data_IF_761484617294
#
_entry.id   IF_761484617294
#
_cell.length_a   1.000
_cell.length_b   1.000
_cell.length_c   1.000
_cell.angle_alpha   90.00
_cell.angle_beta   90.00
_cell.angle_gamma   90.00
#
_symmetry.space_group_name_H-M   'P 1'
#
loop_
_entity.id
_entity.type
_entity.pdbx_description
1 polymer ?
#
# COMPACT_ATOMS: atom_id res chain seq x y z
N UNK A 1 -69.49 27.72 -2.26
CA UNK A 1 -68.70 26.69 -2.10
C UNK A 1 -67.16 26.83 -2.47
N UNK A 2 -66.25 26.12 -1.41
CA UNK A 2 -64.97 26.56 -1.87
C UNK A 2 -63.98 25.38 -2.05
N UNK A 3 -63.63 25.09 -2.97
CA UNK A 3 -62.85 24.23 -3.82
C UNK A 3 -61.17 24.36 -3.21
N UNK A 4 -60.97 23.14 -2.46
CA UNK A 4 -59.96 22.62 -1.76
C UNK A 4 -59.25 21.94 -2.98
N UNK A 5 -58.48 22.61 -3.08
CA UNK A 5 -56.94 21.87 -4.01
C UNK A 5 -56.16 21.26 -3.47
N UNK A 6 -55.98 20.00 -3.19
CA UNK A 6 -54.94 19.22 -2.26
C UNK A 6 -53.80 19.11 -3.18
N UNK A 7 -52.79 19.94 -2.66
CA UNK A 7 -51.45 19.24 -3.37
C UNK A 7 -50.86 18.43 -2.93
N UNK A 8 -50.63 17.56 -3.43
CA UNK A 8 -50.11 16.11 -3.55
C UNK A 8 -48.41 16.07 -3.90
N UNK A 9 -47.41 16.44 -2.08
CA UNK A 9 -46.03 16.49 -2.42
C UNK A 9 -45.69 14.92 -2.33
N UNK A 10 -45.11 14.41 -4.16
CA UNK A 10 -44.68 13.20 -4.22
C UNK A 10 -43.44 13.42 -3.70
N UNK A 11 -43.15 12.83 -2.07
CA UNK A 11 -41.58 12.43 -2.52
C UNK A 11 -41.14 11.20 -3.10
N UNK A 12 -40.44 11.54 -4.16
CA UNK A 12 -39.05 10.57 -4.19
C UNK A 12 -38.14 10.23 -3.80
N UNK A 13 -38.29 9.54 -2.79
CA UNK A 13 -37.13 9.03 -1.88
C UNK A 13 -36.42 8.37 -2.93
N UNK A 14 -34.94 9.48 -2.94
CA UNK A 14 -33.83 9.01 -3.57
C UNK A 14 -33.55 7.63 -2.97
N UNK A 15 -33.52 6.52 -3.42
CA UNK A 15 -32.55 5.63 -2.98
C UNK A 15 -31.16 5.21 -3.14
N UNK A 16 -30.51 6.70 -2.49
CA UNK A 16 -28.85 6.11 -2.62
C UNK A 16 -28.57 4.56 -2.92
N UNK A 17 -28.67 3.83 -3.88
CA UNK A 17 -27.40 2.97 -4.28
C UNK A 17 -26.30 3.20 -3.53
N UNK A 18 -25.86 2.58 -2.41
CA UNK A 18 -24.56 2.69 -2.14
C UNK A 18 -23.58 2.31 -2.88
N UNK A 19 -22.57 3.38 -3.25
CA UNK A 19 -21.76 3.18 -4.56
C UNK A 19 -20.80 2.15 -4.52
N UNK A 20 -21.04 0.74 -4.46
CA UNK A 20 -20.27 -0.23 -4.53
C UNK A 20 -18.95 -0.45 -5.12
N UNK A 21 -17.89 -0.79 -4.49
CA UNK A 21 -16.40 -1.30 -4.94
C UNK A 21 -16.21 -2.22 -5.96
N UNK A 22 -15.74 -2.40 -6.93
CA UNK A 22 -15.63 -3.16 -8.12
C UNK A 22 -14.40 -3.58 -8.52
N UNK A 23 -13.41 -2.35 -8.41
CA UNK A 23 -12.27 -2.57 -8.16
C UNK A 23 -11.39 -2.11 -7.20
N UNK A 24 -10.39 -2.71 -6.91
CA UNK A 24 -9.08 -2.22 -5.59
C UNK A 24 -8.10 -1.89 -6.16
N UNK A 25 -7.24 -1.10 -5.48
CA UNK A 25 -6.01 -0.77 -5.89
C UNK A 25 -5.04 -1.06 -4.43
N UNK A 26 -4.18 -2.01 -4.72
CA UNK A 26 -3.44 -1.99 -3.09
C UNK A 26 -2.17 -1.86 -3.12
N UNK A 27 -1.80 -1.01 -2.30
CA UNK A 27 -0.16 -0.07 -2.90
C UNK A 27 0.83 -0.58 -1.26
N UNK A 28 1.59 -1.04 -1.15
CA UNK A 28 2.59 -1.09 -0.39
C UNK A 28 3.96 -0.09 -0.38
N UNK A 29 4.62 0.52 0.28
CA UNK A 29 5.99 0.81 0.44
C UNK A 29 6.73 0.15 1.69
N UNK A 30 7.79 -0.96 1.05
CA UNK A 30 8.64 -1.34 2.51
C UNK A 30 9.13 -0.50 3.32
N UNK A 31 8.90 -1.50 4.23
CA UNK A 31 9.42 -0.95 5.48
C UNK A 31 9.17 0.89 5.75
N UNK A 32 8.10 1.43 5.31
CA UNK A 32 8.36 3.38 5.73
C UNK A 32 7.64 3.18 6.23
N UNK A 33 8.12 3.83 7.63
CA UNK A 33 7.97 4.12 9.43
C UNK A 33 6.19 4.92 9.29
N UNK A 34 5.52 4.66 10.19
CA UNK A 34 4.60 5.30 10.68
C UNK A 34 5.13 6.45 11.31
N UNK A 35 6.25 6.65 12.16
CA UNK A 35 6.35 8.42 12.52
C UNK A 35 6.60 9.12 11.36
N UNK A 36 7.01 8.84 10.01
CA UNK A 36 7.20 9.64 8.98
C UNK A 36 5.89 9.85 8.48
N UNK A 37 4.83 8.96 8.41
CA UNK A 37 3.38 9.30 8.31
C UNK A 37 3.06 10.57 8.43
N UNK A 38 2.79 10.04 10.34
CA UNK A 38 2.41 11.19 11.19
C UNK A 38 3.29 12.34 11.78
N UNK A 39 4.05 12.55 11.61
CA UNK A 39 5.12 13.20 12.55
C UNK A 39 5.82 14.28 11.21
N UNK A 40 6.01 13.61 10.34
CA UNK A 40 6.67 14.19 9.12
C UNK A 40 8.67 13.94 9.37
N UNK A 41 9.15 14.67 8.98
CA UNK A 41 10.90 14.70 8.87
C UNK A 41 11.27 14.56 10.55
N UNK A 42 12.38 13.90 10.38
CA UNK A 42 13.20 13.47 12.21
C UNK A 42 14.10 14.17 11.66
N UNK A 43 14.24 15.62 12.77
CA UNK A 43 15.53 16.45 13.00
C UNK A 43 16.39 15.73 13.66
N UNK A 44 16.85 14.69 14.71
CA UNK A 44 17.69 14.34 14.87
C UNK A 44 18.57 13.13 13.74
N UNK A 45 17.71 12.67 13.04
CA UNK A 45 18.50 11.96 11.67
C UNK A 45 18.66 12.64 10.63
N UNK A 46 17.98 14.00 10.72
CA UNK A 46 18.21 14.71 9.29
C UNK A 46 19.70 15.59 10.20
N UNK A 47 19.79 16.16 11.00
CA UNK A 47 21.38 16.46 12.00
C UNK A 47 22.25 15.67 11.44
N UNK A 48 22.58 14.58 11.52
CA UNK A 48 23.43 13.15 11.98
C UNK A 48 23.68 13.36 10.39
N UNK A 49 25.10 13.72 10.33
CA UNK A 49 26.41 13.46 9.21
C UNK A 49 25.88 12.34 8.74
N UNK A 50 25.90 11.31 8.98
CA UNK A 50 26.28 9.89 8.73
C UNK A 50 24.48 9.42 7.90
N UNK A 51 23.95 9.90 8.26
CA UNK A 51 22.27 9.94 7.59
C UNK A 51 21.87 10.79 6.51
N UNK A 52 22.17 12.10 6.64
CA UNK A 52 22.47 13.27 5.93
C UNK A 52 23.19 13.46 4.49
N UNK A 53 24.21 12.86 4.67
CA UNK A 53 25.22 12.67 3.40
C UNK A 53 25.50 13.91 3.11
N UNK A 54 25.65 15.14 3.96
CA UNK A 54 25.72 16.36 3.17
C UNK A 54 24.74 17.34 2.74
N UNK A 55 23.58 16.32 2.40
CA UNK A 55 21.82 17.21 2.19
C UNK A 55 21.18 17.49 3.33
N UNK A 56 21.79 17.61 4.51
CA UNK A 56 21.00 18.65 5.35
C UNK A 56 19.71 20.01 5.46
N UNK A 57 20.56 20.43 4.43
CA UNK A 57 19.94 21.98 3.55
C UNK A 57 19.03 21.09 2.40
N UNK A 58 18.71 20.55 1.87
CA UNK A 58 17.87 20.09 1.15
C UNK A 58 16.81 19.55 1.74
N UNK A 59 17.30 18.74 2.85
CA UNK A 59 16.24 17.98 3.89
C UNK A 59 15.21 18.86 4.58
N UNK A 60 16.13 19.90 4.99
CA UNK A 60 15.18 20.87 5.90
C UNK A 60 14.28 21.90 4.95
N UNK A 61 15.07 22.35 3.99
CA UNK A 61 14.12 23.25 2.39
C UNK A 61 13.05 22.44 2.45
N UNK A 62 13.05 21.27 1.72
CA UNK A 62 12.10 20.04 1.64
C UNK A 62 11.32 19.89 2.43
N UNK A 63 11.66 19.13 3.35
CA UNK A 63 10.55 18.40 4.76
C UNK A 63 10.52 19.17 5.79
N UNK A 64 11.29 20.00 6.15
CA UNK A 64 11.65 20.76 7.01
C UNK A 64 10.15 21.49 7.65
N UNK A 65 9.78 21.31 8.96
CA UNK A 65 8.85 22.57 9.38
C UNK A 65 8.24 22.36 10.87
N UNK A 66 8.21 23.62 11.85
CA UNK A 66 7.96 23.20 13.27
C UNK A 66 6.32 22.60 13.26
N UNK A 67 5.84 23.02 12.80
CA UNK A 67 4.26 22.01 12.81
C UNK A 67 4.16 21.52 12.31
N UNK A 68 3.50 19.56 12.85
CA UNK A 68 3.76 18.98 12.63
C UNK A 68 2.53 18.37 11.33
N UNK A 69 1.90 19.02 11.35
CA UNK A 69 0.39 18.79 10.24
C UNK A 69 1.22 19.63 8.53
N UNK A 70 2.26 20.69 9.04
CA UNK A 70 2.57 20.85 7.85
C UNK A 70 3.65 19.93 7.44
N UNK A 71 4.63 19.34 8.48
CA UNK A 71 5.37 18.44 7.79
C UNK A 71 5.39 16.95 7.36
N UNK A 72 4.26 16.69 8.09
CA UNK A 72 3.82 15.12 7.54
C UNK A 72 3.30 15.54 5.81
N UNK A 73 2.52 16.81 5.90
CA UNK A 73 2.40 17.11 4.85
C UNK A 73 3.11 17.19 3.09
N UNK A 74 4.28 17.63 3.90
CA UNK A 74 5.68 18.24 3.01
C UNK A 74 6.05 16.48 2.28
N UNK A 75 5.77 15.65 3.41
CA UNK A 75 6.05 14.39 2.85
C UNK A 75 5.51 13.15 2.15
N UNK A 76 3.54 13.33 2.49
CA UNK A 76 2.73 12.69 1.79
C UNK A 76 1.52 13.57 1.69
N UNK A 77 1.64 14.73 0.60
CA UNK A 77 0.99 15.71 0.46
C UNK A 77 -0.66 15.04 -0.01
N UNK A 78 -0.57 14.11 -0.85
CA UNK A 78 -1.73 13.44 -1.37
C UNK A 78 -2.52 12.49 -0.29
N UNK A 79 -1.76 11.96 0.56
CA UNK A 79 -2.12 11.01 1.89
C UNK A 79 -2.73 12.08 2.46
N UNK A 80 -2.46 13.31 3.12
CA UNK A 80 -2.91 14.25 3.55
C UNK A 80 -3.85 15.17 3.20
N UNK A 81 -4.30 15.65 1.93
CA UNK A 81 -5.10 16.39 1.63
C UNK A 81 -6.24 15.43 0.88
N UNK A 82 -6.27 14.38 0.39
CA UNK A 82 -6.87 13.54 -0.65
C UNK A 82 -7.79 12.26 0.49
N UNK A 83 -6.59 11.26 1.05
CA UNK A 83 -7.12 10.05 1.59
C UNK A 83 -8.00 10.58 2.91
N UNK A 84 -6.88 11.62 3.61
CA UNK A 84 -7.15 12.11 4.85
C UNK A 84 -8.80 12.65 5.01
N UNK A 85 -9.27 13.04 3.77
CA UNK A 85 -10.80 14.04 3.74
C UNK A 85 -11.68 13.05 2.87
N UNK A 86 -11.23 12.22 2.49
CA UNK A 86 -12.32 11.18 1.83
C UNK A 86 -12.03 9.51 2.01
N UNK A 87 -11.13 9.37 3.32
CA UNK A 87 -10.92 7.98 3.61
C UNK A 87 -10.36 7.79 4.64
N UNK A 88 -9.70 7.05 5.45
CA UNK A 88 -9.34 6.76 7.15
C UNK A 88 -7.95 6.75 6.86
N UNK A 89 -7.11 7.02 8.12
CA UNK A 89 -5.62 6.85 7.86
C UNK A 89 -5.69 6.11 9.59
N UNK A 90 -4.78 5.11 10.10
CA UNK A 90 -4.97 4.18 10.81
C UNK A 90 -3.51 4.21 11.31
N UNK A 91 -3.13 4.11 12.62
CA UNK A 91 -1.55 4.22 13.29
C UNK A 91 -1.05 5.29 13.72
N UNK A 92 -1.84 6.04 14.19
CA UNK A 92 -1.25 7.34 14.83
C UNK A 92 -0.62 6.69 16.21
N UNK A 93 0.19 6.51 16.42
CA UNK A 93 0.81 5.70 18.33
C UNK A 93 0.17 6.98 19.21
N UNK A 94 0.54 7.72 19.04
CA UNK A 94 0.83 9.06 19.84
C UNK A 94 -0.38 9.26 20.72
N UNK A 95 -1.67 8.79 19.54
CA UNK A 95 -3.27 8.92 19.80
C UNK A 95 -3.47 7.73 20.08
N UNK A 96 -2.81 6.58 20.62
CA UNK A 96 -3.21 5.50 20.94
C UNK A 96 -3.92 4.17 19.70
N UNK A 97 -3.78 4.72 18.49
CA UNK A 97 -4.47 3.83 16.83
C UNK A 97 -3.06 3.37 17.12
N UNK A 98 -2.91 1.81 17.06
CA UNK A 98 -2.08 1.15 17.11
C UNK A 98 -2.39 -0.08 15.44
N UNK A 99 -1.70 -0.17 14.77
CA UNK A 99 -1.48 -0.91 13.80
C UNK A 99 -0.13 -1.69 13.89
N UNK A 100 -0.03 -3.24 13.74
CA UNK A 100 0.85 -4.03 14.35
C UNK A 100 0.88 -5.43 13.49
N UNK A 101 2.21 -5.56 13.02
CA UNK A 101 2.49 -6.84 12.73
C UNK A 101 2.46 -7.94 13.70
N UNK A 102 1.90 -9.12 13.37
CA UNK A 102 1.80 -10.46 14.70
C UNK A 102 2.70 -11.40 13.81
N UNK A 103 3.51 -11.70 13.33
CA UNK A 103 4.55 -12.30 13.23
C UNK A 103 5.77 -12.02 13.75
N UNK A 104 6.36 -12.87 14.24
CA UNK A 104 7.67 -12.40 15.37
C UNK A 104 8.83 -12.29 14.68
N UNK A 105 8.56 -12.12 13.13
CA UNK A 105 10.10 -12.25 12.55
C UNK A 105 10.73 -10.61 12.21
N UNK A 106 9.48 -9.90 12.02
CA UNK A 106 9.15 -8.37 11.35
C UNK A 106 10.14 -7.47 10.29
N UNK A 107 10.29 -9.00 8.95
CA UNK A 107 10.95 -8.45 7.82
C UNK A 107 10.04 -8.87 7.02
N UNK A 108 10.58 -8.43 5.76
CA UNK A 108 9.75 -8.20 4.46
C UNK A 108 8.70 -9.35 4.47
N UNK A 109 9.33 -10.43 3.91
CA UNK A 109 8.57 -11.86 3.66
C UNK A 109 7.74 -12.15 4.28
N UNK A 110 8.11 -12.28 5.66
CA UNK A 110 7.18 -12.92 6.53
C UNK A 110 5.73 -12.04 6.79
N UNK A 111 5.96 -10.68 6.79
CA UNK A 111 5.44 -9.14 6.43
C UNK A 111 4.17 -9.32 5.32
N UNK A 112 4.27 -9.24 4.09
CA UNK A 112 4.13 -9.44 3.29
C UNK A 112 3.03 -10.74 3.53
N UNK A 113 3.84 -11.92 3.30
CA UNK A 113 3.06 -13.20 4.18
C UNK A 113 1.50 -13.16 4.83
N UNK A 114 1.93 -12.79 5.83
CA UNK A 114 0.69 -12.46 6.83
C UNK A 114 -0.20 -10.94 6.43
N UNK A 115 0.34 -10.25 5.83
CA UNK A 115 -0.73 -8.89 4.72
C UNK A 115 -1.51 -9.95 4.07
N UNK A 116 -0.71 -10.72 3.05
CA UNK A 116 -1.55 -10.99 2.28
C UNK A 116 -2.06 -12.48 2.32
N UNK A 117 -2.06 -13.34 3.14
CA UNK A 117 -2.48 -14.61 3.43
C UNK A 117 -4.02 -14.53 5.13
N UNK A 118 -3.14 -13.12 5.52
CA UNK A 118 -4.37 -12.89 6.74
C UNK A 118 -4.02 -13.98 8.33
N UNK A 119 -2.64 -14.56 7.66
CA UNK A 119 -2.28 -15.20 9.06
C UNK A 119 -1.10 -15.28 9.05
N UNK A 120 -0.63 -15.14 10.31
CA UNK A 120 1.34 -14.67 11.26
C UNK A 120 1.69 -16.33 11.08
N UNK A 121 2.08 -17.13 9.84
CA UNK A 121 2.60 -18.18 10.12
C UNK A 121 4.07 -18.71 10.35
N UNK A 122 4.32 -18.68 11.60
CA UNK A 122 5.86 -18.95 12.03
C UNK A 122 6.51 -19.83 11.01
N UNK A 123 5.74 -20.14 10.17
CA UNK A 123 6.96 -21.83 9.46
C UNK A 123 7.86 -20.61 8.56
N UNK A 124 6.94 -19.41 7.58
CA UNK A 124 7.22 -18.52 6.81
C UNK A 124 8.33 -17.60 7.80
N UNK A 125 10.03 -17.92 7.45
CA UNK A 125 10.45 -17.26 8.78
C UNK A 125 11.74 -16.91 8.05
N UNK A 126 11.80 -16.05 6.46
CA UNK A 126 12.77 -15.31 5.76
C UNK A 126 12.55 -15.12 5.09
N UNK A 127 13.02 -14.00 4.13
CA UNK A 127 13.05 -13.32 3.50
C UNK A 127 13.44 -14.47 2.01
N UNK A 128 14.30 -15.33 2.58
CA UNK A 128 14.86 -16.53 1.44
C UNK A 128 13.52 -17.58 1.64
N UNK A 129 12.31 -17.34 2.05
CA UNK A 129 11.56 -18.90 1.61
C UNK A 129 11.23 -19.36 0.76
N UNK A 130 10.99 -20.13 0.11
CA UNK A 130 10.77 -20.83 -0.77
C UNK A 130 9.06 -20.18 -0.96
N UNK A 131 8.39 -20.64 -2.19
CA UNK A 131 6.87 -20.13 -2.75
C UNK A 131 5.91 -20.49 -0.95
N UNK A 132 5.44 -19.77 -1.27
CA UNK A 132 4.45 -19.45 -0.20
C UNK A 132 3.49 -20.71 -0.04
N UNK A 133 3.53 -21.33 1.30
CA UNK A 133 2.52 -22.67 1.30
C UNK A 133 0.79 -22.18 1.40
N UNK A 134 0.75 -20.36 2.31
CA UNK A 134 -0.87 -20.40 2.45
C UNK A 134 -1.07 -19.40 0.94
N UNK A 135 -2.54 -19.88 1.30
CA UNK A 135 -3.12 -19.49 0.09
C UNK A 135 -3.44 -17.91 0.22
N UNK A 136 -2.92 -17.06 -0.82
CA UNK A 136 -3.25 -15.37 -0.58
C UNK A 136 -4.30 -14.80 -0.89
N UNK A 137 -4.92 -13.59 -0.76
CA UNK A 137 -6.40 -13.25 -0.99
C UNK A 137 -6.56 -13.44 -2.76
N UNK A 138 -5.13 -12.50 -3.15
CA UNK A 138 -4.92 -12.02 -4.50
C UNK A 138 -5.46 -13.54 -5.12
N UNK A 139 -4.72 -14.76 -4.40
CA UNK A 139 -5.25 -16.32 -5.25
C UNK A 139 -6.37 -16.43 -5.60
N UNK A 140 -6.93 -16.62 -4.28
CA UNK A 140 -8.74 -16.16 -3.64
C UNK A 140 -9.42 -15.60 -5.15
N UNK A 141 -9.04 -14.64 -4.98
CA UNK A 141 -9.77 -13.36 -5.72
C UNK A 141 -9.99 -13.72 -7.10
N UNK A 142 -8.32 -14.14 -7.53
CA UNK A 142 -8.40 -14.56 -8.53
C UNK A 142 -9.06 -16.14 -9.86
N UNK A 143 -9.92 -16.58 -8.68
CA UNK A 143 -10.59 -17.47 -8.36
C UNK A 143 -12.19 -17.51 -8.78
N UNK A 144 -12.26 -16.29 -8.33
CA UNK A 144 -13.86 -15.93 -8.42
C UNK A 144 -13.80 -15.30 -9.61
N UNK A 145 -15.48 -16.11 -10.22
CA UNK A 145 -15.84 -15.56 -11.74
C UNK A 145 -15.49 -14.61 -12.36
N UNK A 146 -15.63 -13.34 -11.91
CA UNK A 146 -16.03 -12.23 -12.29
C UNK A 146 -14.17 -11.54 -11.87
N UNK A 147 -13.78 -12.17 -11.31
CA UNK A 147 -12.28 -11.38 -11.08
C UNK A 147 -11.18 -12.30 -11.82
N UNK A 148 -11.70 -13.63 -12.59
CA UNK A 148 -10.56 -14.63 -13.58
C UNK A 148 -9.71 -14.03 -14.33
N UNK A 149 -8.44 -13.96 -13.90
CA UNK A 149 -7.59 -13.50 -14.95
C UNK A 149 -7.42 -11.49 -15.28
N UNK A 150 -8.47 -10.83 -14.21
CA UNK A 150 -8.46 -9.91 -13.87
C UNK A 150 -7.56 -9.64 -12.54
N UNK A 151 -6.38 -10.12 -12.06
CA UNK A 151 -5.85 -9.78 -10.86
C UNK A 151 -4.72 -9.87 -11.22
N UNK A 152 -3.71 -8.47 -10.55
CA UNK A 152 -2.14 -8.59 -11.69
C UNK A 152 -0.92 -7.87 -10.36
N UNK A 153 -0.39 -8.53 -10.10
CA UNK A 153 0.46 -8.11 -9.16
C UNK A 153 1.98 -7.26 -9.66
N UNK A 154 2.77 -5.97 -9.02
CA UNK A 154 3.66 -5.49 -9.53
C UNK A 154 4.64 -5.08 -8.35
N UNK A 155 6.17 -5.76 -8.49
CA UNK A 155 7.00 -5.66 -6.90
C UNK A 155 8.13 -5.18 -7.61
N UNK A 156 8.75 -3.79 -6.73
CA UNK A 156 9.89 -3.99 -7.05
C UNK A 156 11.21 -5.19 -6.64
N UNK A 157 10.78 -6.30 -5.74
CA UNK A 157 11.42 -7.21 -5.17
C UNK A 157 11.40 -8.26 -5.50
N UNK A 158 12.33 -9.11 -6.41
CA UNK A 158 12.45 -10.52 -7.09
C UNK A 158 11.70 -11.34 -6.10
N UNK A 159 11.37 -11.29 -4.76
CA UNK A 159 10.64 -12.55 -3.94
C UNK A 159 8.97 -12.34 -4.32
N UNK A 160 8.35 -11.35 -4.84
CA UNK A 160 7.16 -11.07 -4.98
C UNK A 160 6.39 -12.65 -5.77
N UNK A 161 7.09 -13.16 -6.47
CA UNK A 161 6.83 -14.46 -7.29
C UNK A 161 6.40 -15.87 -6.54
N UNK A 162 7.32 -15.49 -5.45
CA UNK A 162 7.32 -16.67 -4.31
C UNK A 162 6.19 -16.08 -2.64
N UNK A 163 6.16 -15.09 -3.06
CA UNK A 163 5.47 -14.56 -1.86
C UNK A 163 4.10 -14.39 -2.01
N UNK A 164 3.53 -14.37 -3.57
CA UNK A 164 2.23 -14.94 -4.11
C UNK A 164 2.63 -15.95 -4.66
N UNK A 165 3.13 -16.86 -4.69
CA UNK A 165 3.10 -18.12 -4.94
C UNK A 165 2.30 -18.13 -6.90
N UNK A 166 3.07 -17.26 -7.21
CA UNK A 166 3.12 -17.14 -8.91
C UNK A 166 1.57 -18.32 -9.37
N UNK A 167 2.74 -19.53 -9.43
CA UNK A 167 2.41 -20.67 -9.89
C UNK A 167 0.95 -21.24 -9.83
N UNK A 168 1.04 -21.16 -8.06
CA UNK A 168 -0.24 -21.86 -8.07
C UNK A 168 -1.43 -20.98 -7.90
N UNK A 169 -1.30 -19.51 -7.59
CA UNK A 169 -2.07 -18.26 -7.43
C UNK A 169 -2.73 -18.02 -9.17
N UNK A 170 -2.05 -18.29 -10.16
CA UNK A 170 -2.48 -18.67 -11.50
C UNK A 170 -2.77 -17.17 -12.15
N UNK A 171 -2.19 -16.05 -11.42
CA UNK A 171 -2.04 -14.15 -12.37
C UNK A 171 -0.75 -14.07 -12.43
N UNK A 172 -0.20 -13.28 -13.47
CA UNK A 172 0.99 -13.33 -13.55
C UNK A 172 1.24 -11.85 -12.42
N UNK A 173 2.38 -12.54 -12.29
CA UNK A 173 3.34 -11.59 -10.85
C UNK A 173 4.19 -11.27 -11.85
N UNK A 174 4.56 -9.33 -11.80
CA UNK A 174 5.65 -8.99 -12.30
C UNK A 174 6.47 -8.17 -11.00
N UNK A 175 7.70 -8.89 -11.12
CA UNK A 175 8.89 -9.03 -10.05
C UNK A 175 10.10 -8.24 -10.29
N UNK A 176 10.67 -7.36 -9.69
CA UNK A 176 12.37 -6.53 -9.84
C UNK A 176 12.27 -6.35 -11.49
N UNK A 177 13.01 -7.64 -12.19
CA UNK A 177 13.66 -7.24 -13.72
C UNK A 177 12.46 -7.96 -14.71
N UNK A 178 11.42 -8.64 -14.10
CA UNK A 178 10.74 -9.53 -15.21
C UNK A 178 10.09 -8.21 -16.17
N UNK A 179 10.29 -8.91 -17.50
CA UNK A 179 9.60 -8.25 -18.75
C UNK A 179 7.96 -7.91 -18.77
N UNK A 180 7.42 -6.82 -18.88
CA UNK A 180 6.31 -7.16 -19.03
C UNK A 180 5.93 -7.05 -20.94
N UNK A 181 4.28 -8.05 -21.01
CA UNK A 181 4.03 -7.38 -22.49
C UNK A 181 4.25 -8.99 -23.32
N UNK A 182 5.09 -9.74 -22.61
CA UNK A 182 5.12 -11.29 -23.08
C UNK A 182 5.77 -11.29 -24.25
N UNK A 183 5.28 -12.70 -25.65
CA UNK A 183 5.50 -12.60 -26.46
C UNK A 183 5.39 -11.82 -27.31
N UNK A 184 4.46 -10.88 -27.15
CA UNK A 184 4.69 -9.45 -28.07
C UNK A 184 4.22 -7.95 -27.51
N UNK A 185 5.04 -7.42 -26.90
CA UNK A 185 5.21 -6.58 -26.34
C UNK A 185 4.77 -5.25 -26.91
N UNK A 186 3.86 -4.63 -26.82
CA UNK A 186 3.72 -2.73 -27.72
C UNK A 186 5.34 -2.17 -27.09
N UNK A 187 5.53 -1.28 -28.18
CA UNK A 187 6.60 -0.32 -28.13
C UNK A 187 7.30 0.34 -26.79
N UNK A 188 5.77 0.70 -26.61
CA UNK A 188 5.74 1.11 -24.83
C UNK A 188 6.45 0.24 -23.61
N UNK A 189 5.86 -1.07 -24.18
CA UNK A 189 6.53 -1.99 -22.90
C UNK A 189 7.64 -2.33 -23.45
N UNK A 190 8.20 -2.36 -24.56
CA UNK A 190 9.65 -2.54 -24.94
C UNK A 190 10.48 -1.51 -24.65
N UNK A 191 10.12 -0.36 -24.44
CA UNK A 191 10.65 0.91 -23.93
C UNK A 191 10.65 0.61 -22.71
N UNK A 192 10.18 0.25 -21.67
CA UNK A 192 10.41 0.26 -19.88
C UNK A 192 10.86 -0.86 -19.86
N UNK A 193 10.43 -1.99 -20.65
CA UNK A 193 12.01 -3.47 -20.05
C UNK A 193 12.95 -2.23 -20.73
N UNK A 194 13.41 -2.12 -21.80
CA UNK A 194 14.60 -1.54 -22.13
C UNK A 194 15.45 -0.50 -21.67
N UNK A 195 14.76 0.35 -20.74
CA UNK A 195 14.93 1.52 -20.04
C UNK A 195 15.45 0.25 -18.14
N UNK A 196 14.75 -0.36 -17.94
CA UNK A 196 14.59 -1.18 -17.02
C UNK A 196 15.94 -1.92 -16.93
N UNK A 197 16.40 -2.63 -17.62
CA UNK A 197 17.70 -3.30 -18.05
C UNK A 197 18.63 -3.10 -18.15
N UNK A 198 18.86 -1.79 -18.64
CA UNK A 198 19.94 -0.57 -19.17
C UNK A 198 19.92 0.56 -17.67
N UNK A 199 19.34 0.28 -16.80
CA UNK A 199 19.25 1.22 -15.94
C UNK A 199 20.54 1.11 -14.81
N UNK A 200 20.81 1.77 -13.86
CA UNK A 200 21.63 1.61 -12.98
C UNK A 200 21.03 1.13 -11.41
N UNK A 201 21.97 -0.24 -11.04
CA UNK A 201 20.88 -1.23 -10.28
C UNK A 201 21.34 -0.94 -8.85
N UNK A 202 20.88 0.07 -8.19
CA UNK A 202 21.61 0.44 -6.82
C UNK A 202 21.23 -0.47 -6.08
N UNK A 203 20.79 -1.20 -5.70
CA UNK A 203 19.67 -2.84 -4.86
C UNK A 203 20.41 -3.78 -5.19
N UNK A 204 21.20 -3.78 -6.29
CA UNK A 204 21.58 -5.19 -7.11
C UNK A 204 21.01 -5.85 -7.90
N UNK A 205 20.77 -6.92 -8.17
CA UNK A 205 19.53 -8.17 -9.19
C UNK A 205 18.56 -8.43 -7.87
N UNK A 206 18.17 -8.50 -7.06
CA UNK A 206 17.23 -8.88 -6.49
C UNK A 206 15.92 -7.57 -6.33
N UNK A 207 16.72 -6.19 -6.35
CA UNK A 207 15.36 -5.16 -7.03
C UNK A 207 15.92 -4.01 -7.82
N UNK A 208 14.62 -3.89 -8.48
CA UNK A 208 14.29 -2.69 -9.77
C UNK A 208 13.92 -1.44 -8.84
N UNK A 209 14.13 -0.37 -9.33
CA UNK A 209 13.87 1.34 -8.90
C UNK A 209 12.06 1.06 -9.19
N UNK A 210 11.83 1.36 -8.27
CA UNK A 210 10.14 2.07 -8.25
C UNK A 210 9.46 2.03 -9.33
N UNK A 211 10.43 3.32 -9.76
CA UNK A 211 10.02 4.44 -10.93
C UNK A 211 9.65 3.33 -12.05
N UNK A 212 10.35 1.94 -12.29
CA UNK A 212 9.87 0.82 -13.52
C UNK A 212 8.85 0.13 -13.14
N UNK A 213 8.66 -0.27 -11.82
CA UNK A 213 7.56 -0.80 -11.16
C UNK A 213 6.09 -0.55 -11.34
N UNK A 214 6.39 0.85 -11.18
CA UNK A 214 5.02 2.24 -11.38
C UNK A 214 4.90 2.30 -12.62
N UNK A 215 5.81 2.56 -13.49
CA UNK A 215 4.80 2.72 -14.97
C UNK A 215 4.34 1.44 -15.62
N UNK A 216 5.88 0.11 -15.13
CA UNK A 216 4.95 -1.06 -16.01
C UNK A 216 3.69 -0.98 -15.19
N UNK A 217 3.22 -1.36 -14.28
CA UNK A 217 1.80 -1.26 -13.70
C UNK A 217 0.83 -0.14 -14.23
N UNK A 218 1.64 1.05 -14.14
CA UNK A 218 0.54 2.10 -15.24
C UNK A 218 0.01 1.65 -16.50
N UNK A 219 0.89 1.23 -17.36
CA UNK A 219 0.74 0.62 -18.56
C UNK A 219 -0.32 -0.66 -18.83
N UNK A 220 0.04 -1.54 -17.77
CA UNK A 220 -1.42 -2.30 -17.49
C UNK A 220 -2.64 -2.00 -16.80
N UNK A 221 -2.71 -0.94 -15.67
CA UNK A 221 -3.85 -0.67 -16.00
C UNK A 221 -4.69 0.23 -16.68
N UNK A 222 -4.09 1.04 -17.36
CA UNK A 222 -4.41 1.99 -18.51
C UNK A 222 -4.97 0.85 -19.57
N UNK A 223 -3.81 0.04 -20.29
CA UNK A 223 -4.51 -1.15 -21.47
C UNK A 223 -5.21 -2.26 -21.23
N UNK A 224 -4.49 -3.39 -20.01
CA UNK A 224 -5.60 -4.57 -19.38
C UNK A 224 -6.84 -3.96 -18.53
N UNK A 225 -6.45 -2.83 -17.80
CA UNK A 225 -7.47 -2.25 -17.20
C UNK A 225 -8.19 -3.79 -16.12
N UNK A 226 -7.21 -4.02 -14.96
CA UNK A 226 -7.50 -5.04 -13.74
C UNK A 226 -8.66 -4.55 -13.28
N UNK A 227 -9.12 -5.52 -12.17
CA UNK A 227 -10.08 -5.52 -11.41
C UNK A 227 -9.35 -5.62 -9.99
N UNK A 228 -8.20 -6.02 -9.54
CA UNK A 228 -7.38 -6.38 -8.34
C UNK A 228 -5.78 -5.71 -8.66
N UNK A 229 -5.28 -4.43 -8.52
CA UNK A 229 -4.00 -4.94 -8.70
C UNK A 229 -3.13 -4.37 -7.98
N UNK A 230 -2.37 -4.87 -7.62
CA UNK A 230 -1.54 -4.92 -6.51
C UNK A 230 -0.44 -4.10 -6.75
N UNK A 231 0.29 -3.55 -6.33
CA UNK A 231 1.81 -2.64 -6.40
C UNK A 231 3.09 -2.77 -5.08
N UNK A 232 3.70 -3.29 -5.16
CA UNK A 232 4.74 -3.05 -3.85
C UNK A 232 5.62 -2.16 -4.47
N UNK A 233 6.23 -0.84 -3.45
CA UNK A 233 7.18 -0.36 -4.18
C UNK A 233 8.39 -0.77 -2.94
N UNK A 234 9.43 -1.02 -2.90
CA UNK A 234 10.49 -0.98 -2.29
C UNK A 234 11.55 0.33 -1.88
N UNK A 235 11.90 1.18 -2.56
CA UNK A 235 12.73 2.07 -2.62
C UNK A 235 13.27 2.52 -0.51
N UNK A 236 11.92 3.00 -0.11
CA UNK A 236 11.85 3.49 1.40
C UNK A 236 12.45 2.36 1.92
N UNK A 237 12.79 0.85 1.77
CA UNK A 237 13.52 0.15 2.42
C UNK A 237 14.97 -0.04 2.18
N UNK A 238 15.36 -0.11 1.25
CA UNK A 238 16.85 -0.02 0.86
C UNK A 238 17.18 1.00 0.88
N UNK A 239 16.71 2.35 0.67
CA UNK A 239 17.52 3.79 1.16
C UNK A 239 17.45 3.04 2.69
N UNK A 240 16.52 3.26 3.61
CA UNK A 240 16.69 2.94 5.18
C UNK A 240 18.05 2.32 5.23
N UNK A 241 18.20 1.16 5.00
CA UNK A 241 19.15 0.43 4.86
C UNK A 241 20.55 1.01 4.85
N UNK A 242 20.78 1.88 3.89
CA UNK A 242 21.59 2.45 3.26
C UNK A 242 22.03 3.69 4.24
N UNK A 243 21.45 3.44 5.01
CA UNK A 243 21.16 5.30 5.96
C UNK A 243 21.44 6.80 5.41
N UNK A 244 20.69 6.48 3.57
CA UNK A 244 20.43 7.80 3.46
C UNK A 244 19.20 8.10 3.38
N UNK A 245 19.27 8.74 4.39
CA UNK A 245 17.98 9.64 4.85
C UNK A 245 17.22 10.87 3.78
N UNK A 246 17.86 11.44 2.95
CA UNK A 246 17.01 12.26 1.99
C UNK A 246 16.39 11.02 0.99
N UNK A 247 17.31 10.08 0.18
CA UNK A 247 16.64 9.80 -0.47
C UNK A 247 15.61 8.26 0.15
N UNK A 248 15.68 8.12 1.26
CA UNK A 248 14.25 7.63 2.40
C UNK A 248 13.04 8.72 1.86
N UNK A 249 13.81 9.85 2.22
CA UNK A 249 12.04 10.65 2.38
C UNK A 249 11.77 11.24 1.13
N UNK A 250 12.91 11.09 -0.20
CA UNK A 250 12.21 11.25 -1.05
C UNK A 250 11.70 10.25 -2.50
N UNK A 251 12.05 8.84 -2.13
CA UNK A 251 11.04 7.86 -1.90
C UNK A 251 9.83 7.84 -1.69
N UNK A 252 9.48 8.20 -0.17
CA UNK A 252 8.40 8.17 -0.22
C UNK A 252 7.20 9.33 -0.52
N UNK A 253 7.80 10.75 -1.01
CA UNK A 253 7.23 11.60 -1.12
C UNK A 253 6.64 11.16 -2.82
N UNK A 254 7.97 10.92 -3.67
CA UNK A 254 7.69 9.80 -5.14
C UNK A 254 6.47 9.20 -5.03
N UNK A 255 6.50 7.60 -3.82
CA UNK A 255 5.17 6.98 -4.12
C UNK A 255 3.99 7.96 -3.71
N UNK A 256 3.62 8.82 -2.96
CA UNK A 256 2.96 9.70 -2.38
C UNK A 256 2.40 10.20 -4.13
N UNK A 257 3.19 10.66 -4.93
CA UNK A 257 3.14 11.41 -6.37
C UNK A 257 2.40 10.73 -7.21
N UNK A 258 2.94 9.45 -6.92
CA UNK A 258 2.55 7.99 -7.46
C UNK A 258 0.41 7.26 -7.37
N UNK A 259 0.75 7.35 -5.99
CA UNK A 259 -0.40 7.37 -5.47
C UNK A 259 -1.56 8.24 -6.12
N UNK A 260 -1.36 9.60 -6.09
CA UNK A 260 -1.72 10.44 -7.00
C UNK A 260 -1.93 10.46 -8.26
N UNK A 261 -1.29 10.16 -9.23
CA UNK A 261 -1.06 9.84 -10.47
C UNK A 261 -1.99 8.38 -10.66
N UNK A 262 -2.07 7.52 -9.94
CA UNK A 262 -2.94 6.02 -9.95
C UNK A 262 -4.27 6.60 -9.97
N UNK A 263 -4.57 7.46 -8.84
CA UNK A 263 -5.88 7.93 -8.44
C UNK A 263 -6.12 9.16 -9.22
N UNK A 264 -5.68 10.13 -9.76
CA UNK A 264 -6.44 10.54 -11.22
C UNK A 264 -6.62 10.10 -12.19
N UNK A 265 -6.14 8.74 -12.59
CA UNK A 265 -6.42 8.01 -14.18
C UNK A 265 -7.41 7.30 -13.68
N UNK A 266 -8.00 6.88 -12.36
CA UNK A 266 -9.12 6.23 -11.48
C UNK A 266 -10.24 6.86 -11.73
N UNK A 267 -9.86 7.97 -11.45
CA UNK A 267 -11.37 9.27 -11.12
C UNK A 267 -11.64 9.95 -12.89
N UNK A 268 -11.07 9.32 -14.02
CA UNK A 268 -11.16 9.80 -14.92
C UNK A 268 -11.38 8.75 -16.09
N UNK A 269 -11.15 7.64 -15.63
CA UNK A 269 -11.77 5.95 -16.20
C UNK A 269 -13.47 5.59 -16.36
N UNK A 270 -14.00 5.29 -17.26
CA UNK A 270 -14.98 4.89 -16.56
C UNK A 270 -15.42 3.67 -15.79
N UNK A 271 -14.74 2.51 -16.16
CA UNK A 271 -14.49 1.90 -15.39
C UNK A 271 -14.27 1.06 -14.01
N UNK A 272 -13.28 2.57 -13.35
CA UNK A 272 -12.68 3.03 -12.40
C UNK A 272 -13.80 3.87 -11.53
N UNK A 273 -13.92 4.95 -11.81
CA UNK A 273 -14.61 6.13 -11.49
C UNK A 273 -15.46 5.49 -10.28
N UNK A 274 -15.55 6.70 -9.15
CA UNK A 274 -16.27 6.15 -8.34
C UNK A 274 -16.64 4.84 -8.01
N UNK A 275 -15.66 3.47 -8.33
CA UNK A 275 -16.12 2.45 -8.25
C UNK A 275 -14.64 1.15 -7.72
N UNK A 276 -13.91 2.49 -6.85
CA UNK A 276 -12.06 1.59 -6.74
C UNK A 276 -12.03 2.04 -5.76
N UNK A 277 -11.57 0.97 -5.12
CA UNK A 277 -11.40 1.15 -3.44
C UNK A 277 -9.71 1.53 -3.31
N UNK A 278 -9.13 1.95 -2.97
CA UNK A 278 -7.57 2.48 -2.85
C UNK A 278 -7.14 1.89 -1.01
N UNK A 279 -5.92 1.34 -1.06
CA UNK A 279 -5.84 0.58 0.08
C UNK A 279 -4.21 0.38 -0.09
N UNK A 280 -3.63 1.49 1.13
CA UNK A 280 -2.40 1.39 1.02
C UNK A 280 -1.70 0.99 2.29
N UNK A 281 -0.53 0.30 3.00
CA UNK A 281 0.08 0.05 4.05
C UNK A 281 1.76 -0.17 3.64
N UNK A 282 2.04 -0.87 4.77
CA UNK A 282 3.23 -1.47 4.43
C UNK A 282 3.97 -2.80 5.36
N UNK A 283 4.80 -3.39 5.11
CA UNK A 283 4.96 -5.07 5.41
C UNK A 283 5.64 -5.18 6.58
N UNK A 284 6.55 -4.12 7.54
CA UNK A 284 6.77 -4.13 8.61
C UNK A 284 7.23 -2.63 9.02
N UNK A 285 7.55 -2.38 10.08
CA UNK A 285 8.25 -0.70 10.59
C UNK A 285 9.25 -1.07 10.42
N UNK A 286 10.25 -0.04 11.25
CA UNK A 286 11.44 0.18 12.14
C UNK A 286 11.66 0.45 13.02
N UNK A 287 12.91 -0.01 13.14
CA UNK A 287 13.46 0.43 14.93
C UNK A 287 13.55 2.44 15.12
N UNK A 288 13.24 2.20 16.34
CA UNK A 288 13.02 3.68 16.94
C UNK A 288 13.22 4.12 18.24
N UNK A 289 13.85 2.97 18.99
CA UNK A 289 14.57 3.24 20.34
C UNK A 289 15.74 3.55 20.41
N UNK A 290 16.63 3.35 19.72
CA UNK A 290 17.52 4.06 19.13
C UNK A 290 17.60 5.05 17.94
N UNK A 291 17.69 6.20 18.02
CA UNK A 291 17.67 6.88 16.33
C UNK A 291 18.67 6.06 15.29
N UNK A 292 19.56 5.36 15.47
CA UNK A 292 20.56 4.62 14.56
C UNK A 292 19.36 3.57 13.89
N UNK A 293 18.75 3.51 14.65
CA UNK A 293 18.35 1.80 14.41
C UNK A 293 16.60 2.08 13.48
N UNK A 294 16.79 3.60 12.98
CA UNK A 294 15.41 3.45 11.60
C UNK A 294 15.88 3.06 10.51
N UNK A 295 17.74 2.60 10.16
CA UNK A 295 17.77 1.97 9.16
C UNK A 295 17.81 0.87 9.28
N UNK A 296 17.33 -0.18 10.24
CA UNK A 296 17.39 -1.46 10.53
C UNK A 296 15.19 -1.90 11.45
N UNK A 297 15.12 -2.89 10.96
CA UNK A 297 14.13 -3.64 11.05
C UNK A 297 14.44 -5.61 11.86
N UNK A 298 13.52 -6.01 12.21
CA UNK A 298 13.86 -7.56 12.40
C UNK A 298 13.43 -7.86 14.07
N UNK A 299 13.07 -8.74 14.75
CA UNK A 299 12.40 -9.17 15.95
C UNK A 299 13.78 -8.52 16.63
N UNK A 300 14.55 -8.06 16.82
CA UNK A 300 15.43 -7.70 18.24
C UNK A 300 15.18 -6.19 17.57
N UNK A 301 14.96 -5.62 16.99
CA UNK A 301 14.44 -4.08 16.83
C UNK A 301 12.75 -3.83 16.97
N UNK A 302 13.62 -2.82 18.39
CA UNK A 302 12.40 -2.85 18.87
C UNK A 302 11.55 -1.26 17.88
N UNK A 303 10.05 -1.49 17.63
CA UNK A 303 9.45 -0.37 16.82
C UNK A 303 9.20 -1.03 14.96
N UNK A 304 9.95 -2.00 14.94
CA UNK A 304 10.27 -2.74 13.96
C UNK A 304 8.54 -3.50 13.07
N UNK A 305 7.86 -3.85 14.39
CA UNK A 305 6.22 -4.33 14.12
C UNK A 305 5.70 -3.25 14.12
N UNK A 306 5.86 -2.04 14.14
CA UNK A 306 4.53 -0.86 14.41
C UNK A 306 4.45 -0.13 12.79
N UNK A 307 3.54 -0.68 12.65
CA UNK A 307 2.86 -0.50 10.66
C UNK A 307 1.75 1.04 10.91
N UNK A 308 1.35 1.23 9.81
CA UNK A 308 -0.19 2.29 9.77
C UNK A 308 -0.76 1.61 8.40
N UNK A 309 -1.76 2.09 8.08
CA UNK A 309 -2.70 1.43 7.07
C UNK A 309 -3.51 3.02 6.55
N UNK A 310 -3.98 3.06 5.14
CA UNK A 310 -4.94 4.01 4.67
C UNK A 310 -5.55 3.30 3.59
N UNK A 311 -7.06 3.94 3.65
CA UNK A 311 -8.06 3.12 2.95
C UNK A 311 -8.75 4.21 2.20
N UNK A 312 -9.15 4.74 0.85
CA UNK A 312 -10.32 5.47 0.77
C UNK A 312 -11.03 4.77 -0.49
N UNK A 313 -12.04 4.68 -0.51
CA UNK A 313 -13.35 3.97 -1.76
C UNK A 313 -14.41 4.49 -1.09
N UNK A 314 -15.27 3.52 -1.99
CA UNK A 314 -16.97 3.82 -1.89
C UNK A 314 -17.59 2.96 -0.85
N UNK A 315 -17.02 2.23 -0.02
CA UNK A 315 -17.61 1.18 0.98
C UNK A 315 -16.71 1.89 2.42
N UNK A 316 -16.08 3.10 1.88
CA UNK A 316 -15.02 3.68 3.31
C UNK A 316 -15.19 5.05 3.77
N UNK A 317 -15.64 4.50 4.93
CA UNK A 317 -16.16 6.16 5.56
C UNK A 317 -14.97 6.94 5.53
N UNK A 318 -15.33 8.26 5.20
CA UNK A 318 -14.52 9.62 5.23
C UNK A 318 -14.27 9.94 6.94
N UNK A 319 -13.45 8.86 7.83
CA UNK A 319 -13.33 9.51 8.86
C UNK A 319 -11.91 10.05 9.21
N UNK A 320 -11.07 10.46 7.99
CA UNK A 320 -9.99 10.82 8.27
C UNK A 320 -8.68 10.29 8.63
N UNK A 321 -8.08 11.13 10.02
CA UNK A 321 -7.36 10.54 10.30
C UNK A 321 -8.02 9.92 11.63
N UNK A 322 -7.55 8.30 11.68
CA UNK A 322 -8.37 7.38 13.36
C UNK A 322 -7.46 8.11 14.80
N UNK A 323 -8.17 8.93 15.28
CA UNK A 323 -8.16 8.81 16.95
C UNK A 323 -8.41 8.55 18.02
N UNK A 324 -9.42 7.16 17.28
CA UNK A 324 -9.50 6.20 18.50
C UNK A 324 -8.50 5.45 19.12
N UNK A 325 -8.80 5.43 20.40
CA UNK A 325 -7.36 4.15 20.55
C UNK A 325 -8.36 2.99 20.24
N UNK A 326 -7.36 1.75 19.75
CA UNK A 326 -7.24 0.78 19.02
C UNK A 326 -6.16 -0.23 19.00
N UNK A 327 -6.34 -1.87 18.47
CA UNK A 327 -5.46 -2.07 18.10
C UNK A 327 -6.00 -2.75 16.94
N UNK A 328 -4.76 -2.58 15.72
CA UNK A 328 -5.65 -3.36 14.33
C UNK A 328 -4.09 -4.31 14.20
N UNK A 329 -4.21 -5.53 13.60
CA UNK A 329 -3.41 -6.15 13.07
C UNK A 329 -3.22 -6.34 11.35
N UNK A 330 -1.95 -6.33 11.33
CA UNK A 330 -1.73 -6.98 9.31
C UNK A 330 -2.18 -7.88 9.03
N UNK A 331 -2.28 -9.14 9.55
CA UNK A 331 -3.15 -9.85 9.29
C UNK A 331 -5.05 -9.60 9.03
N UNK A 332 -5.08 -8.94 9.66
CA UNK A 332 -6.92 -8.10 9.30
C UNK A 332 -6.87 -7.35 7.50
N UNK A 333 -5.97 -7.61 6.86
CA UNK A 333 -5.74 -6.92 5.72
C UNK A 333 -6.38 -7.95 4.32
N UNK A 334 -5.69 -9.09 4.20
CA UNK A 334 -6.60 -9.86 3.74
C UNK A 334 -7.91 -10.12 3.85
N UNK A 335 -8.66 -9.99 4.73
CA UNK A 335 -10.02 -10.30 5.10
C UNK A 335 -10.66 -8.72 4.71
N UNK A 336 -9.81 -8.16 4.42
CA UNK A 336 -10.68 -6.66 4.27
C UNK A 336 -10.75 -6.33 3.17
N UNK A 337 -9.31 -6.89 2.70
CA UNK A 337 -9.57 -7.17 0.90
C UNK A 337 -10.60 -7.40 0.03
N UNK A 338 -10.70 -9.04 1.23
CA UNK A 338 -12.20 -9.71 0.53
C UNK A 338 -13.25 -9.16 0.80
N UNK A 339 -13.41 -8.89 1.45
CA UNK A 339 -14.98 -7.69 1.97
C UNK A 339 -15.22 -6.64 1.28
N UNK A 340 -14.03 -5.68 1.10
CA UNK A 340 -14.42 -4.53 0.14
C UNK A 340 -14.73 -5.16 -1.08
N UNK A 341 -14.01 -5.96 -1.75
CA UNK A 341 -14.51 -6.82 -3.24
C UNK A 341 -16.03 -7.20 -3.06
N UNK A 342 -16.78 -7.50 -1.97
CA UNK A 342 -17.78 -8.31 -1.49
C UNK A 342 -17.66 -9.61 -1.71
N UNK A 343 -16.40 -9.81 -0.95
CA UNK A 343 -16.33 -11.82 -1.07
C UNK A 343 -15.94 -12.39 0.53
N UNK A 344 -16.38 -13.52 1.43
CA UNK A 344 -15.32 -13.91 2.35
C UNK A 344 -14.17 -14.52 1.85
N UNK A 345 -13.32 -14.32 2.56
CA UNK A 345 -11.72 -14.87 2.40
C UNK A 345 -11.69 -16.30 3.29
N UNK A 346 -11.92 -17.24 2.21
CA UNK A 346 -12.06 -18.48 3.26
C UNK A 346 -10.61 -19.50 2.62
N UNK A 347 -10.03 -20.30 3.42
CA UNK A 347 -8.97 -20.92 2.99
C UNK A 347 -9.02 -22.17 3.63
N UNK A 348 -7.49 -23.20 3.83
CA UNK A 348 -7.81 -24.24 4.70
C UNK A 348 -6.62 -23.77 5.94
N UNK A 349 -5.86 -22.68 6.00
CA UNK A 349 -5.60 -22.01 6.58
C UNK A 349 -6.49 -20.95 7.56
N UNK A 350 -6.18 -20.81 8.90
CA UNK A 350 -6.63 -19.67 9.41
C UNK A 350 -6.48 -17.90 8.76
N UNK A 351 -7.67 -17.66 8.77
CA UNK A 351 -7.50 -16.06 8.48
C UNK A 351 -8.18 -15.39 9.46
N UNK A 352 -7.44 -14.20 9.51
CA UNK A 352 -8.07 -13.19 10.71
C UNK A 352 -9.20 -12.44 10.12
N UNK A 353 -9.95 -12.02 11.05
CA UNK A 353 -10.91 -10.78 10.48
C UNK A 353 -10.91 -9.68 9.88
N UNK A 354 -11.63 -9.26 9.22
CA UNK A 354 -11.65 -7.67 8.38
C UNK A 354 -11.70 -6.66 9.95
N UNK A 355 -11.10 -5.56 9.33
CA UNK A 355 -11.13 -4.17 10.02
C UNK A 355 -12.18 -3.91 9.95
N UNK A 356 -13.76 -4.28 10.55
CA UNK A 356 -15.03 -3.40 10.66
C UNK A 356 -15.19 -2.01 10.54
N UNK A 357 -13.88 -1.41 11.27
CA UNK A 357 -14.41 0.32 11.33
C UNK A 357 -14.19 1.10 10.10
N UNK A 358 -13.24 0.46 8.83
CA UNK A 358 -13.26 1.52 7.88
C UNK A 358 -14.48 1.28 7.20
N UNK A 359 -15.56 0.75 7.26
CA UNK A 359 -16.75 0.40 6.39
C UNK A 359 -17.71 1.61 6.81
N UNK A 360 -18.88 1.92 6.22
CA UNK A 360 -20.35 2.99 6.73
C UNK A 360 -20.66 1.89 7.37
N UNK A 361 -21.36 2.56 8.51
CA UNK A 361 -22.24 1.56 9.56
C UNK A 361 -23.34 1.54 8.55
#
# INVERSE_FOLDING_TARGET
MKKITAFIFAFTSLLSHAQKTENIIIITTDGFRWQKVFKGMDKEIADNKRFNQGDRKYIYKKYGSADITEARQKIMPFLWSEIASKGQIYGNRDLGNKVDVTNKYWISYPGYSEMMTGNADNAVNSNHYKDNPNVNVLEFLNQQPNLNGKVKAFGAWNAFDRILNEKRSGFPVISAFDSIGGNNPTETQKLLNAMRDNSFKPFHEDECLDVFTHYQAMDELKTKKPKVLYIAYGETDEWAHSGQYRSYLDAANQVDKWIKEIWEFVQNDPQYKNKTTLLITVDHGRGDKKKKEWTDHGSDVAGASEIWFAAMGPEIAPKGEVKTQSQFYQKQTAQTIAKVMGYTFTTSHPVADEIKEIFHE
#
